data_IF_194179821529
#
_entry.id   IF_194179821529
#
_cell.length_a   1.000
_cell.length_b   1.000
_cell.length_c   1.000
_cell.angle_alpha   90.00
_cell.angle_beta   90.00
_cell.angle_gamma   90.00
#
_symmetry.space_group_name_H-M   'P 1'
#
loop_
_entity.id
_entity.type
_entity.pdbx_description
1 polymer ?
#
# COMPACT_ATOMS: atom_id res chain seq x y z
N UNK A 1 35.99 29.30 -28.81
CA UNK A 1 34.80 28.87 -29.62
C UNK A 1 33.48 28.60 -28.59
N UNK A 2 32.00 28.10 -29.28
CA UNK A 2 31.27 27.80 -28.28
C UNK A 2 31.25 26.33 -28.14
N UNK A 3 31.37 26.32 -26.58
CA UNK A 3 31.91 24.51 -26.44
C UNK A 3 30.44 23.94 -26.92
N UNK A 4 28.86 24.68 -26.99
CA UNK A 4 27.73 23.98 -27.31
C UNK A 4 28.05 23.35 -28.80
N UNK A 5 29.23 23.76 -29.60
CA UNK A 5 29.53 23.04 -30.97
C UNK A 5 30.05 21.87 -31.31
N UNK A 6 30.21 21.95 -29.85
CA UNK A 6 31.23 20.61 -29.52
C UNK A 6 30.61 18.88 -29.26
N UNK A 7 28.90 19.47 -29.27
CA UNK A 7 27.99 18.57 -27.83
C UNK A 7 27.97 17.90 -29.10
N UNK A 8 28.54 15.98 -29.45
CA UNK A 8 28.25 15.08 -29.73
C UNK A 8 26.79 15.15 -31.12
N UNK A 9 26.71 14.23 -31.98
CA UNK A 9 25.32 14.20 -32.43
C UNK A 9 25.05 12.91 -31.69
N UNK A 10 23.69 12.94 -31.91
CA UNK A 10 22.59 11.91 -31.26
C UNK A 10 23.33 10.54 -31.64
N UNK A 11 22.95 10.50 -33.02
CA UNK A 11 23.40 9.02 -33.46
C UNK A 11 25.10 8.54 -33.42
N UNK A 12 25.59 9.70 -33.16
CA UNK A 12 27.35 9.76 -32.78
C UNK A 12 27.28 8.67 -31.17
N UNK A 13 26.78 9.45 -30.48
CA UNK A 13 26.77 8.71 -28.87
C UNK A 13 25.89 7.47 -28.96
N UNK A 14 24.71 7.46 -29.56
CA UNK A 14 23.86 6.08 -30.27
C UNK A 14 24.78 4.77 -30.80
N UNK A 15 25.73 5.23 -31.32
CA UNK A 15 26.73 4.24 -31.74
C UNK A 15 27.57 3.96 -30.76
N UNK A 16 27.66 4.15 -29.77
CA UNK A 16 28.76 3.45 -28.72
C UNK A 16 28.17 2.17 -28.14
N UNK A 17 29.00 0.94 -28.02
CA UNK A 17 28.82 -0.20 -28.34
C UNK A 17 28.19 -0.68 -26.66
N UNK A 18 27.97 0.33 -25.70
CA UNK A 18 27.60 0.23 -24.24
C UNK A 18 26.04 0.18 -24.41
N UNK A 19 25.70 1.62 -25.24
CA UNK A 19 24.44 1.98 -26.01
C UNK A 19 23.67 1.23 -26.52
N UNK A 20 24.27 0.63 -27.53
CA UNK A 20 23.51 -0.53 -28.53
C UNK A 20 23.44 -1.76 -27.86
N UNK A 21 24.21 -2.51 -27.05
CA UNK A 21 23.80 -3.15 -26.08
C UNK A 21 23.06 -2.76 -25.19
N UNK A 22 22.78 -1.80 -24.72
CA UNK A 22 22.05 -1.01 -23.52
C UNK A 22 20.42 -1.16 -24.16
N UNK A 23 20.03 -0.92 -25.65
CA UNK A 23 19.18 -0.87 -26.39
C UNK A 23 18.34 -2.10 -26.57
N UNK A 24 19.56 -3.03 -26.42
CA UNK A 24 18.67 -4.44 -27.11
C UNK A 24 17.94 -4.74 -25.42
N UNK A 25 18.38 -4.52 -24.20
CA UNK A 25 17.96 -4.77 -22.99
C UNK A 25 17.21 -3.81 -22.24
N UNK A 26 17.20 -2.51 -22.90
CA UNK A 26 15.55 -1.44 -22.07
C UNK A 26 15.11 -0.74 -23.22
N UNK A 27 15.56 -1.22 -24.98
CA UNK A 27 14.99 -0.56 -25.42
C UNK A 27 15.28 0.63 -26.13
N UNK A 28 15.22 1.29 -27.46
CA UNK A 28 15.96 2.39 -28.04
C UNK A 28 15.12 3.44 -27.31
N UNK A 29 14.21 3.91 -26.81
CA UNK A 29 13.34 5.09 -26.58
C UNK A 29 14.27 5.09 -25.36
N UNK A 30 14.18 4.70 -24.20
CA UNK A 30 15.24 4.86 -22.69
C UNK A 30 16.66 5.29 -22.97
N UNK A 31 17.22 5.10 -23.91
CA UNK A 31 18.98 4.96 -24.11
C UNK A 31 18.49 6.17 -24.76
N UNK A 32 18.11 6.27 -25.78
CA UNK A 32 17.57 7.69 -26.58
C UNK A 32 17.75 8.83 -25.31
N UNK A 33 16.26 8.80 -24.34
CA UNK A 33 16.01 9.79 -23.54
C UNK A 33 17.73 10.23 -22.79
N UNK A 34 17.98 8.89 -22.15
CA UNK A 34 19.45 9.27 -21.76
C UNK A 34 20.38 9.84 -22.15
N UNK A 35 20.53 9.61 -23.57
CA UNK A 35 21.49 10.41 -24.32
C UNK A 35 20.87 11.70 -24.10
N UNK A 36 19.71 12.16 -24.52
CA UNK A 36 19.26 13.13 -24.99
C UNK A 36 19.61 14.26 -23.37
N UNK A 37 19.26 13.75 -22.19
CA UNK A 37 19.70 14.36 -21.31
C UNK A 37 21.37 14.70 -20.71
N UNK A 38 22.38 13.37 -21.45
CA UNK A 38 23.18 13.84 -20.99
C UNK A 38 24.25 15.17 -21.94
N UNK A 39 23.10 14.85 -23.39
CA UNK A 39 23.46 15.94 -24.34
C UNK A 39 23.01 17.56 -23.27
N UNK A 40 21.90 17.54 -22.89
CA UNK A 40 21.29 18.29 -21.96
C UNK A 40 22.24 19.04 -21.42
N UNK A 41 22.89 18.15 -20.57
CA UNK A 41 23.61 18.86 -19.91
C UNK A 41 25.20 19.48 -20.11
N UNK A 42 25.22 18.97 -21.58
CA UNK A 42 26.63 19.33 -22.25
C UNK A 42 26.32 20.71 -22.34
N UNK A 43 25.33 20.80 -23.40
CA UNK A 43 24.88 21.80 -23.44
C UNK A 43 24.37 23.22 -22.51
N UNK A 44 24.15 22.94 -21.54
CA UNK A 44 23.55 24.21 -20.27
C UNK A 44 25.37 24.33 -19.62
N UNK A 45 26.39 23.53 -20.30
CA UNK A 45 27.67 23.59 -19.51
C UNK A 45 28.12 22.82 -17.90
N UNK A 46 26.81 22.05 -17.60
CA UNK A 46 26.79 21.53 -16.31
C UNK A 46 27.68 19.44 -16.64
N UNK A 47 28.41 19.11 -18.12
CA UNK A 47 29.05 18.32 -18.53
C UNK A 47 29.90 18.46 -19.61
N UNK A 48 31.05 18.18 -19.11
CA UNK A 48 32.07 18.11 -20.77
C UNK A 48 31.19 17.62 -22.21
N UNK A 49 31.76 18.52 -23.51
CA UNK A 49 31.04 17.27 -24.29
C UNK A 49 31.75 15.70 -24.79
N UNK A 50 32.83 15.62 -24.49
CA UNK A 50 33.83 14.58 -24.55
C UNK A 50 33.23 13.32 -23.58
N UNK A 51 32.42 14.24 -22.13
CA UNK A 51 32.08 13.05 -21.31
C UNK A 51 30.53 12.40 -21.62
N UNK A 52 29.71 13.08 -22.67
CA UNK A 52 28.54 13.02 -22.99
C UNK A 52 27.84 11.51 -22.72
N UNK A 53 29.03 10.45 -23.39
CA UNK A 53 28.83 9.31 -23.85
C UNK A 53 28.78 8.06 -22.71
N UNK A 54 29.79 9.09 -21.88
CA UNK A 54 30.08 7.97 -20.31
C UNK A 54 28.74 8.30 -19.07
N UNK A 55 28.35 9.98 -19.60
CA UNK A 55 26.85 10.23 -18.89
C UNK A 55 25.49 9.61 -19.54
N UNK A 56 25.64 9.30 -20.26
CA UNK A 56 24.54 8.80 -21.10
C UNK A 56 24.36 7.40 -20.53
N UNK A 57 25.19 6.56 -20.75
CA UNK A 57 25.90 5.33 -19.82
C UNK A 57 25.41 5.35 -18.44
N UNK A 58 26.05 5.56 -17.72
CA UNK A 58 25.60 6.20 -15.98
C UNK A 58 24.21 6.57 -15.96
N UNK A 59 23.49 7.07 -16.76
CA UNK A 59 22.14 7.55 -16.61
C UNK A 59 21.01 6.24 -16.98
N UNK A 60 21.72 5.57 -17.54
CA UNK A 60 20.74 4.26 -18.31
C UNK A 60 20.08 3.10 -17.08
N UNK A 61 19.05 3.00 -16.80
CA UNK A 61 18.19 2.45 -15.74
C UNK A 61 18.55 0.97 -15.74
N UNK A 62 18.34 -0.08 -14.56
CA UNK A 62 18.96 -1.38 -14.25
C UNK A 62 17.92 -2.15 -15.71
N UNK A 63 16.51 -1.60 -15.14
CA UNK A 63 15.45 -2.18 -16.14
C UNK A 63 14.58 -1.07 -16.98
N UNK A 64 13.88 -0.91 -17.95
CA UNK A 64 12.93 -0.25 -18.69
C UNK A 64 12.03 0.26 -18.11
N UNK A 65 11.08 -0.29 -16.61
CA UNK A 65 10.50 0.38 -15.41
C UNK A 65 10.76 0.83 -15.20
N UNK A 66 9.88 2.57 -14.66
CA UNK A 66 10.46 3.47 -13.73
C UNK A 66 10.29 3.68 -12.39
N UNK A 67 9.92 2.25 -12.04
CA UNK A 67 9.48 2.17 -10.71
C UNK A 67 10.99 1.81 -10.02
N UNK A 68 11.21 2.53 -8.65
CA UNK A 68 12.27 2.44 -8.39
C UNK A 68 12.44 1.62 -6.80
N UNK A 69 12.86 0.36 -6.67
CA UNK A 69 12.95 -0.10 -5.07
C UNK A 69 13.17 1.12 -3.85
N UNK A 70 12.93 1.00 -3.09
CA UNK A 70 12.82 2.10 -1.91
C UNK A 70 13.18 1.25 -0.31
N UNK A 71 13.99 1.60 0.20
CA UNK A 71 14.17 0.98 1.88
C UNK A 71 13.57 2.22 2.61
N UNK A 72 12.17 1.48 3.19
CA UNK A 72 11.32 1.75 4.09
C UNK A 72 11.73 2.06 5.56
N UNK A 73 12.16 3.18 5.77
CA UNK A 73 12.76 3.14 7.39
C UNK A 73 11.30 4.07 7.57
N UNK A 74 10.63 4.60 7.19
CA UNK A 74 8.89 5.32 8.12
C UNK A 74 8.92 4.79 9.38
N UNK A 75 9.15 3.30 9.69
CA UNK A 75 8.02 2.54 10.74
C UNK A 75 7.05 2.33 10.72
N UNK A 76 6.46 2.54 9.67
CA UNK A 76 4.85 2.08 9.07
C UNK A 76 4.98 1.00 8.20
N UNK A 77 4.27 -0.74 8.35
CA UNK A 77 4.74 -1.87 8.24
C UNK A 77 4.44 -1.85 6.94
N UNK A 78 2.88 -1.47 6.77
CA UNK A 78 2.01 -1.41 5.35
C UNK A 78 1.98 -0.04 5.05
N UNK A 79 3.00 0.20 4.27
CA UNK A 79 2.95 1.95 3.54
C UNK A 79 2.24 1.95 2.66
N UNK A 80 1.05 2.55 2.16
CA UNK A 80 -0.27 2.30 0.87
C UNK A 80 1.16 3.51 -0.24
N UNK A 81 1.76 4.56 0.37
CA UNK A 81 2.72 5.06 -1.12
C UNK A 81 3.87 4.40 -1.29
N UNK A 82 4.31 3.66 -0.52
CA UNK A 82 5.30 2.42 -0.73
C UNK A 82 5.18 1.38 -1.36
N UNK A 83 3.99 0.84 -1.69
CA UNK A 83 3.00 -0.35 -2.69
C UNK A 83 2.55 -1.14 -1.25
N UNK A 84 2.75 -0.61 -0.34
CA UNK A 84 2.20 -1.76 1.14
C UNK A 84 2.81 -2.97 1.45
N UNK A 85 2.17 -4.21 1.63
CA UNK A 85 3.24 -5.03 1.50
C UNK A 85 3.98 -5.65 0.78
N UNK A 86 5.18 -5.81 1.28
CA UNK A 86 6.57 -6.24 0.22
C UNK A 86 6.37 -7.90 0.20
N UNK A 87 6.73 -8.51 -0.43
CA UNK A 87 6.49 -9.34 -1.02
C UNK A 87 7.79 -10.53 -0.40
N UNK A 88 7.89 -11.96 0.10
CA UNK A 88 8.63 -12.78 0.64
C UNK A 88 9.37 -13.08 -0.77
N UNK A 89 11.17 -13.27 -0.23
CA UNK A 89 11.61 -14.06 -1.29
C UNK A 89 10.96 -15.18 -2.18
N UNK A 90 10.55 -16.30 -1.29
CA UNK A 90 9.62 -17.42 -1.90
C UNK A 90 8.31 -16.93 -3.02
N UNK A 91 7.86 -15.60 -2.72
CA UNK A 91 6.58 -14.92 -3.20
C UNK A 91 7.23 -14.54 -4.74
N UNK A 92 8.43 -13.40 -4.11
CA UNK A 92 8.98 -13.15 -5.97
C UNK A 92 9.88 -14.54 -6.59
N UNK A 93 9.87 -15.90 -6.27
CA UNK A 93 10.58 -16.97 -6.90
C UNK A 93 9.09 -17.16 -7.70
N UNK A 94 8.31 -17.09 -6.95
CA UNK A 94 7.10 -17.50 -7.31
C UNK A 94 6.83 -17.46 -8.56
N UNK A 95 6.67 -15.48 -8.66
CA UNK A 95 6.06 -14.71 -9.80
C UNK A 95 7.08 -14.73 -10.49
N UNK A 96 8.37 -15.14 -10.49
CA UNK A 96 9.43 -15.15 -11.65
C UNK A 96 9.12 -16.45 -12.64
N UNK A 97 9.05 -17.56 -12.19
CA UNK A 97 8.31 -18.67 -12.40
C UNK A 97 6.96 -18.35 -13.51
N UNK A 98 6.19 -17.31 -12.93
CA UNK A 98 4.97 -17.56 -13.39
C UNK A 98 5.20 -16.48 -14.40
N UNK A 99 6.07 -15.45 -14.49
CA UNK A 99 6.13 -14.90 -15.86
C UNK A 99 5.99 -15.65 -17.01
N UNK A 100 6.67 -16.60 -17.33
CA UNK A 100 6.78 -17.94 -18.04
C UNK A 100 5.75 -18.24 -18.54
N UNK A 101 5.48 -19.39 -19.63
CA UNK A 101 4.43 -20.52 -19.42
C UNK A 101 3.88 -21.03 -18.08
N UNK A 102 3.07 -21.07 -17.36
CA UNK A 102 2.53 -21.88 -16.41
C UNK A 102 1.19 -22.56 -16.27
N UNK A 103 1.25 -23.21 -15.35
CA UNK A 103 -0.20 -24.26 -15.42
C UNK A 103 -1.55 -23.85 -14.85
N UNK A 104 -1.75 -22.70 -14.93
CA UNK A 104 -2.94 -21.66 -14.37
C UNK A 104 -4.22 -21.97 -14.55
N UNK A 105 -4.35 -22.80 -15.36
CA UNK A 105 -5.79 -22.96 -15.63
C UNK A 105 -5.52 -24.92 -16.24
N UNK A 106 -4.03 -25.48 -16.28
CA UNK A 106 -3.97 -26.47 -16.89
C UNK A 106 -3.16 -27.52 -16.00
N UNK A 107 -4.53 -28.74 -16.20
CA UNK A 107 -4.08 -29.97 -15.37
C UNK A 107 -2.81 -30.80 -16.32
N UNK A 108 -2.08 -30.72 -15.97
CA UNK A 108 -0.76 -31.16 -16.27
C UNK A 108 -0.61 -32.81 -16.03
N UNK A 109 -1.15 -33.58 -15.72
CA UNK A 109 -1.69 -35.08 -16.13
C UNK A 109 -2.48 -35.43 -16.68
N UNK A 110 -3.40 -34.76 -16.74
CA UNK A 110 -5.02 -35.06 -17.64
C UNK A 110 -4.62 -34.10 -19.16
N UNK A 111 -3.92 -33.34 -19.25
CA UNK A 111 -3.84 -32.69 -20.48
C UNK A 111 -5.11 -31.78 -20.84
N UNK A 112 -5.76 -31.21 -20.08
CA UNK A 112 -6.65 -31.10 -20.04
C UNK A 112 -7.20 -29.33 -19.47
N UNK A 113 -7.95 -28.69 -19.45
CA UNK A 113 -8.66 -27.16 -19.15
C UNK A 113 -9.05 -28.01 -17.22
N UNK A 114 -8.47 -26.61 -16.30
CA UNK A 114 -9.08 -26.84 -14.92
C UNK A 114 -9.05 -26.09 -14.45
N UNK A 115 -9.92 -25.97 -13.15
CA UNK A 115 -9.72 -24.97 -12.40
C UNK A 115 -8.79 -23.83 -12.27
N UNK A 116 -9.04 -22.25 -12.66
CA UNK A 116 -8.08 -21.10 -12.25
C UNK A 116 -7.45 -21.19 -11.00
N UNK A 117 -5.74 -21.34 -10.65
CA UNK A 117 -5.66 -21.33 -9.46
C UNK A 117 -5.51 -22.21 -8.38
N UNK A 118 -6.11 -23.49 -8.39
CA UNK A 118 -6.52 -24.70 -7.89
C UNK A 118 -5.81 -24.18 -6.60
N UNK A 119 -4.36 -24.84 -6.80
CA UNK A 119 -3.29 -24.77 -5.78
C UNK A 119 -3.66 -23.67 -4.89
N UNK A 120 -3.57 -22.04 -4.96
CA UNK A 120 -3.76 -20.84 -4.18
C UNK A 120 -5.27 -21.26 -3.68
N UNK A 121 -6.00 -21.57 -4.43
CA UNK A 121 -7.42 -21.85 -3.43
C UNK A 121 -7.35 -22.89 -2.42
N UNK A 122 -6.89 -24.16 -2.66
CA UNK A 122 -6.71 -24.59 -1.35
C UNK A 122 -5.70 -24.32 -0.83
N UNK A 123 -4.43 -23.64 -1.01
CA UNK A 123 -3.95 -23.01 0.40
C UNK A 123 -4.52 -22.11 1.06
N UNK A 124 -5.71 -21.53 0.48
CA UNK A 124 -6.65 -20.32 1.38
C UNK A 124 -7.61 -21.26 2.12
N UNK A 125 -8.41 -22.01 1.49
CA UNK A 125 -9.34 -23.14 2.01
C UNK A 125 -8.64 -23.35 3.45
N UNK A 126 -7.06 -23.96 3.27
CA UNK A 126 -6.45 -24.33 4.17
C UNK A 126 -6.09 -23.63 5.27
N UNK A 127 -6.17 -22.05 4.72
CA UNK A 127 -5.62 -20.98 5.81
C UNK A 127 -6.08 -20.79 6.83
N UNK A 128 -7.90 -20.88 6.09
CA UNK A 128 -9.17 -20.63 6.86
C UNK A 128 -10.08 -21.72 7.11
N UNK A 129 -10.52 -22.26 7.64
CA UNK A 129 -11.08 -23.75 7.44
C UNK A 129 -12.48 -23.42 7.72
N UNK A 130 -12.64 -22.59 8.90
CA UNK A 130 -14.05 -22.20 8.93
C UNK A 130 -14.80 -21.56 7.33
N UNK A 131 -13.99 -21.18 6.66
CA UNK A 131 -14.45 -21.24 5.09
C UNK A 131 -15.24 -22.08 4.30
N UNK A 132 -16.31 -22.36 4.06
CA UNK A 132 -16.89 -23.83 3.18
C UNK A 132 -16.31 -23.76 1.99
N UNK A 133 -16.25 -22.26 1.26
CA UNK A 133 -15.46 -22.37 0.00
C UNK A 133 -14.57 -20.83 0.09
N UNK A 134 -13.80 -20.59 -0.90
CA UNK A 134 -13.16 -19.58 -0.71
C UNK A 134 -12.73 -19.25 -2.50
N UNK A 135 -13.13 -17.66 -2.45
CA UNK A 135 -12.42 -17.75 -4.06
C UNK A 135 -11.84 -15.80 -4.10
N UNK A 136 -10.89 -16.04 -5.04
CA UNK A 136 -9.94 -14.27 -5.17
C UNK A 136 -10.26 -13.82 -6.16
N UNK A 137 -10.34 -12.48 -6.47
CA UNK A 137 -10.63 -11.23 -7.44
C UNK A 137 -9.46 -10.91 -7.42
N UNK A 138 -9.21 -9.85 -8.17
CA UNK A 138 -8.41 -8.30 -8.28
C UNK A 138 -8.00 -7.63 -7.06
N UNK A 139 -8.63 -7.35 -6.19
CA UNK A 139 -8.69 -6.44 -5.19
C UNK A 139 -10.17 -6.27 -3.93
N UNK A 140 -9.77 -6.16 -2.95
CA UNK A 140 -10.94 -6.21 -2.13
C UNK A 140 -11.99 -5.20 -2.52
N UNK A 141 -11.92 -4.37 -3.36
CA UNK A 141 -12.41 -3.08 -4.00
C UNK A 141 -13.52 -3.92 -4.65
N UNK A 142 -13.09 -4.79 -5.96
CA UNK A 142 -13.53 -6.06 -6.82
C UNK A 142 -14.11 -6.90 -5.77
N UNK A 143 -13.73 -7.93 -4.49
CA UNK A 143 -14.62 -8.17 -4.03
C UNK A 143 -16.24 -7.85 -3.56
N UNK A 144 -15.85 -6.67 -2.80
CA UNK A 144 -17.14 -5.52 -2.48
C UNK A 144 -18.40 -5.37 -4.08
N UNK A 145 -17.49 -5.25 -4.84
CA UNK A 145 -18.59 -5.10 -6.56
C UNK A 145 -18.96 -6.03 -6.61
N UNK A 146 -18.57 -7.30 -6.93
CA UNK A 146 -18.98 -9.11 -7.03
C UNK A 146 -20.04 -9.25 -5.72
N UNK A 147 -19.78 -8.98 -4.57
CA UNK A 147 -20.86 -9.64 -3.93
C UNK A 147 -21.87 -8.65 -3.94
N UNK A 148 -21.94 -7.34 -4.17
CA UNK A 148 -22.92 -6.35 -4.44
C UNK A 148 -23.37 -6.86 -5.63
N UNK A 149 -23.14 -6.91 -6.66
CA UNK A 149 -23.96 -7.34 -7.95
C UNK A 149 -23.90 -8.56 -7.99
N UNK A 150 -23.42 -9.24 -7.03
CA UNK A 150 -24.69 -10.80 -6.81
C UNK A 150 -25.53 -10.80 -5.86
N UNK A 151 -25.56 -10.13 -5.03
CA UNK A 151 -26.51 -10.26 -4.04
C UNK A 151 -27.56 -9.56 -4.05
N UNK A 152 -27.03 -8.19 -4.50
CA UNK A 152 -27.72 -7.23 -3.98
C UNK A 152 -28.16 -6.05 -5.63
N UNK A 153 -27.94 -6.50 -6.53
CA UNK A 153 -28.38 -5.78 -7.62
C UNK A 153 -29.75 -5.46 -8.00
N UNK A 154 -30.29 -4.76 -7.57
CA UNK A 154 -31.97 -3.98 -7.42
C UNK A 154 -32.19 -4.08 -6.44
N UNK A 155 -31.25 -4.55 -4.47
CA UNK A 155 -32.12 -4.62 -3.64
C UNK A 155 -31.45 -3.37 -2.67
N UNK A 156 -31.59 -3.89 -1.32
CA UNK A 156 -31.46 -2.94 -0.25
C UNK A 156 -29.64 -3.49 0.09
N UNK A 157 -28.81 -3.21 0.72
CA UNK A 157 -27.25 -3.51 1.49
C UNK A 157 -27.75 -2.55 2.55
N UNK A 158 -28.46 -2.84 3.60
CA UNK A 158 -28.42 -2.28 4.66
C UNK A 158 -26.63 -2.51 5.75
N UNK A 159 -26.20 -1.16 5.95
CA UNK A 159 -24.86 -0.76 6.45
C UNK A 159 -25.38 0.06 7.34
N UNK A 160 -23.94 -0.04 7.88
CA UNK A 160 -24.16 1.32 9.28
C UNK A 160 -23.69 2.62 8.71
N UNK A 161 -24.50 4.02 9.30
CA UNK A 161 -24.10 5.39 9.27
C UNK A 161 -22.47 5.50 9.39
N UNK A 162 -22.03 4.86 10.71
CA UNK A 162 -20.65 4.69 11.35
C UNK A 162 -19.62 4.12 10.15
N UNK A 163 -20.11 3.35 9.23
CA UNK A 163 -19.03 2.30 8.33
C UNK A 163 -19.42 2.81 7.13
N UNK A 164 -19.53 4.17 6.89
CA UNK A 164 -19.76 4.34 5.27
C UNK A 164 -18.27 5.11 5.35
N UNK A 165 -16.83 4.19 4.65
CA UNK A 165 -16.00 4.83 4.61
C UNK A 165 -15.34 5.56 3.43
N UNK A 166 -14.59 6.72 3.24
CA UNK A 166 -13.50 7.29 2.65
C UNK A 166 -12.48 6.20 2.90
N UNK A 167 -11.57 5.60 1.81
CA UNK A 167 -10.41 4.91 2.19
C UNK A 167 -9.16 5.51 0.62
N UNK A 168 -7.90 6.30 1.34
CA UNK A 168 -7.07 6.03 0.31
C UNK A 168 -7.18 7.95 -0.36
N UNK A 169 -6.98 8.00 -1.84
CA UNK A 169 -7.08 9.02 -2.60
C UNK A 169 -8.90 9.37 -2.90
N UNK A 170 -9.71 9.55 -1.72
CA UNK A 170 -11.26 9.88 -2.25
C UNK A 170 -11.92 8.67 -2.82
N UNK A 171 -11.45 7.00 -2.33
CA UNK A 171 -12.26 5.99 -2.91
C UNK A 171 -13.14 5.52 -1.73
N UNK A 172 -14.44 5.94 -2.14
CA UNK A 172 -15.69 5.70 -0.98
C UNK A 172 -16.25 4.62 -1.58
N UNK A 173 -16.37 3.76 -0.29
CA UNK A 173 -17.17 2.55 -0.28
C UNK A 173 -18.50 2.68 -0.87
N UNK A 174 -19.68 3.75 -0.32
CA UNK A 174 -21.10 3.75 -1.03
C UNK A 174 -21.13 4.23 -2.39
N UNK A 175 -20.32 4.85 -2.90
CA UNK A 175 -20.18 5.29 -4.34
C UNK A 175 -20.21 4.08 -5.05
N UNK A 176 -19.25 3.00 -4.71
CA UNK A 176 -18.80 2.04 -5.61
C UNK A 176 -19.94 0.60 -4.99
N UNK A 177 -20.62 0.95 -3.86
CA UNK A 177 -21.91 0.04 -3.74
C UNK A 177 -23.13 0.33 -4.69
N UNK A 178 -23.66 1.62 -4.52
CA UNK A 178 -24.48 2.15 -5.36
C UNK A 178 -23.88 2.10 -6.99
N UNK A 179 -23.16 2.73 -7.52
CA UNK A 179 -22.54 1.97 -8.87
C UNK A 179 -22.85 0.29 -9.49
N UNK A 180 -22.83 -0.51 -8.63
CA UNK A 180 -23.44 -1.97 -8.42
C UNK A 180 -24.67 -1.87 -9.09
N UNK A 181 -25.67 -1.05 -8.68
CA UNK A 181 -27.24 -0.88 -9.02
C UNK A 181 -27.97 -1.44 -7.53
N UNK A 182 -26.88 -1.44 -6.76
CA UNK A 182 -27.68 -1.70 -5.51
C UNK A 182 -28.36 -0.48 -4.58
N UNK A 183 -29.26 -0.63 -3.62
CA UNK A 183 -29.42 0.96 -2.95
C UNK A 183 -29.31 0.75 -1.58
N UNK A 184 -28.27 1.88 -0.70
CA UNK A 184 -28.03 1.79 0.36
C UNK A 184 -29.09 1.68 1.19
N UNK A 185 -29.58 1.14 2.15
CA UNK A 185 -30.21 1.04 3.27
C UNK A 185 -29.48 1.90 4.78
N UNK A 186 -29.16 2.88 5.05
CA UNK A 186 -28.59 3.27 6.41
C UNK A 186 -28.94 3.25 7.43
N UNK A 187 -28.48 2.60 8.42
CA UNK A 187 -29.08 2.46 9.59
C UNK A 187 -28.08 3.24 10.99
N UNK A 188 -28.95 3.32 11.83
CA UNK A 188 -28.22 4.10 13.39
C UNK A 188 -27.42 5.00 13.21
N UNK A 189 -26.52 5.59 14.00
CA UNK A 189 -26.03 7.06 13.35
C UNK A 189 -24.49 6.92 13.45
N UNK A 190 -23.66 7.80 13.36
CA UNK A 190 -22.07 7.89 13.34
C UNK A 190 -21.61 7.10 14.29
N UNK A 191 -21.81 7.25 15.55
CA UNK A 191 -21.15 6.55 16.75
C UNK A 191 -22.01 5.81 16.99
N UNK A 192 -23.36 5.42 17.00
CA UNK A 192 -24.01 4.39 17.39
C UNK A 192 -24.80 3.61 16.46
N UNK A 193 -24.41 2.20 16.61
CA UNK A 193 -25.53 1.48 15.75
C UNK A 193 -26.05 0.32 16.45
N UNK A 194 -27.12 0.36 16.52
CA UNK A 194 -27.99 -1.04 17.05
C UNK A 194 -28.30 -2.40 16.89
N UNK A 195 -28.64 -3.19 17.13
CA UNK A 195 -28.92 -4.66 16.23
C UNK A 195 -30.61 -4.34 16.47
N UNK A 196 -31.39 -3.39 16.86
CA UNK A 196 -32.70 -2.84 16.26
C UNK A 196 -32.88 -2.23 15.36
N UNK A 197 -31.57 -1.10 14.97
CA UNK A 197 -31.76 -0.47 13.69
C UNK A 197 -31.65 -1.46 12.43
N UNK A 198 -30.60 -2.52 12.76
CA UNK A 198 -30.17 -3.51 11.73
C UNK A 198 -31.71 -4.56 11.15
N UNK A 199 -32.27 -4.52 12.22
CA UNK A 199 -33.74 -5.36 12.21
C UNK A 199 -34.96 -4.59 12.18
N UNK A 200 -35.21 -3.37 12.46
CA UNK A 200 -36.22 -2.70 11.56
C UNK A 200 -36.10 -1.86 10.27
N UNK A 201 -34.55 -1.91 9.89
CA UNK A 201 -34.16 -2.09 8.02
C UNK A 201 -34.27 -3.51 7.01
N UNK A 202 -34.11 -4.38 7.94
CA UNK A 202 -34.19 -5.66 7.42
C UNK A 202 -35.57 -5.94 6.72
N UNK A 203 -35.79 -6.22 5.43
CA UNK A 203 -37.34 -6.38 4.71
C UNK A 203 -37.08 -7.76 3.21
N UNK A 204 -38.05 -7.90 2.86
CA UNK A 204 -38.35 -8.57 1.56
C UNK A 204 -37.07 -8.31 0.53
N UNK A 205 -36.81 -7.10 0.27
CA UNK A 205 -35.98 -5.78 -0.52
C UNK A 205 -34.11 -5.85 0.10
N UNK A 206 -34.14 -6.44 1.00
CA UNK A 206 -32.90 -6.85 1.60
C UNK A 206 -32.18 -7.57 0.83
N UNK A 207 -30.71 -7.21 -0.09
CA UNK A 207 -29.86 -8.36 -0.62
C UNK A 207 -29.04 -9.03 0.47
N UNK A 208 -28.54 -8.18 1.57
CA UNK A 208 -27.94 -8.58 2.49
C UNK A 208 -27.13 -7.48 3.60
N UNK A 209 -26.99 -7.59 4.45
CA UNK A 209 -26.60 -6.77 5.78
C UNK A 209 -24.74 -6.42 5.47
N UNK A 210 -24.31 -5.45 5.02
CA UNK A 210 -22.91 -5.02 5.60
C UNK A 210 -21.99 -4.62 6.53
N UNK A 211 -21.50 -5.29 7.06
CA UNK A 211 -20.35 -5.07 8.51
C UNK A 211 -19.04 -4.72 7.58
N UNK A 212 -18.68 -2.92 7.67
CA UNK A 212 -17.25 -2.67 7.28
C UNK A 212 -16.57 -2.59 8.54
N UNK A 213 -14.88 -3.08 8.42
CA UNK A 213 -14.29 -2.44 9.44
C UNK A 213 -13.63 -0.98 9.07
N UNK A 214 -13.47 0.19 10.13
CA UNK A 214 -12.96 0.91 9.63
C UNK A 214 -11.47 1.00 9.73
N UNK A 215 -10.55 0.65 8.56
CA UNK A 215 -9.45 0.00 8.71
C UNK A 215 -8.37 1.12 9.26
N UNK A 216 -8.89 2.51 8.87
CA UNK A 216 -7.96 3.64 8.11
C UNK A 216 -8.56 4.65 9.42
N UNK A 217 -9.56 4.49 10.06
CA UNK A 217 -9.64 5.88 11.20
C UNK A 217 -10.12 4.85 12.26
N UNK A 218 -10.35 5.64 13.64
CA UNK A 218 -11.52 5.18 14.71
C UNK A 218 -12.16 6.35 15.43
N UNK A 219 -13.37 5.89 15.91
CA UNK A 219 -14.32 6.75 16.67
C UNK A 219 -14.19 6.70 17.84
N UNK A 220 -13.85 7.46 18.82
CA UNK A 220 -13.81 7.61 20.00
C UNK A 220 -14.33 8.36 21.12
N UNK A 221 -14.76 7.91 22.00
CA UNK A 221 -16.31 8.35 23.20
C UNK A 221 -17.23 7.43 23.49
N UNK A 222 -18.66 8.05 23.30
CA UNK A 222 -19.64 7.57 22.97
C UNK A 222 -19.90 6.59 22.09
N UNK A 223 -19.35 5.13 21.71
CA UNK A 223 -19.44 4.54 20.54
C UNK A 223 -20.14 3.07 20.73
N UNK A 224 -20.72 2.67 20.03
CA UNK A 224 -21.51 1.30 20.18
C UNK A 224 -21.66 0.83 18.33
N UNK A 225 -21.53 -0.66 18.47
CA UNK A 225 -21.58 -1.56 17.52
C UNK A 225 -22.16 -2.66 17.71
N UNK A 226 -23.34 -3.12 15.98
CA UNK A 226 -23.81 -4.25 16.82
C UNK A 226 -22.73 -4.92 16.29
N UNK A 227 -22.70 -6.35 16.58
CA UNK A 227 -21.40 -7.65 16.45
C UNK A 227 -22.07 -8.48 15.88
N UNK A 228 -21.22 -9.27 14.26
CA UNK A 228 -21.42 -9.82 13.75
C UNK A 228 -22.43 -11.50 14.09
N UNK A 229 -22.19 -11.58 15.24
CA UNK A 229 -23.49 -12.68 16.15
C UNK A 229 -24.88 -12.12 16.14
N UNK A 230 -24.76 -11.18 16.61
CA UNK A 230 -26.18 -10.10 16.76
C UNK A 230 -26.78 -10.29 15.09
N UNK A 231 -25.96 -9.42 14.14
CA UNK A 231 -26.83 -9.69 12.98
C UNK A 231 -27.30 -10.73 11.89
N UNK A 232 -26.35 -12.00 12.18
CA UNK A 232 -26.49 -13.38 11.97
C UNK A 232 -27.92 -13.75 11.83
N UNK A 233 -28.48 -13.51 12.94
CA UNK A 233 -29.82 -13.74 13.29
C UNK A 233 -31.14 -13.16 12.19
N UNK A 234 -30.72 -12.17 11.46
CA UNK A 234 -31.62 -11.08 10.77
C UNK A 234 -32.24 -12.00 9.17
N UNK A 235 -31.90 -13.27 9.24
CA UNK A 235 -32.25 -13.81 7.91
C UNK A 235 -32.44 -13.25 6.66
N UNK A 236 -31.11 -12.50 6.30
CA UNK A 236 -30.45 -12.52 5.33
C UNK A 236 -28.89 -12.19 5.32
N UNK A 237 -28.42 -12.77 4.59
CA UNK A 237 -26.70 -12.77 4.21
C UNK A 237 -26.01 -11.46 4.83
N UNK A 238 -25.12 -11.77 5.90
CA UNK A 238 -24.37 -11.06 6.76
C UNK A 238 -23.25 -11.21 5.93
N UNK A 239 -22.64 -10.21 5.57
CA UNK A 239 -20.92 -9.61 4.91
C UNK A 239 -20.16 -9.51 5.42
N UNK A 240 -18.91 -9.97 5.93
CA UNK A 240 -18.15 -8.95 6.66
C UNK A 240 -17.00 -8.48 5.84
N UNK A 241 -16.92 -7.23 5.42
CA UNK A 241 -15.77 -6.58 5.23
C UNK A 241 -14.59 -6.16 6.07
N UNK A 242 -13.78 -6.92 6.39
CA UNK A 242 -12.87 -6.59 7.80
C UNK A 242 -11.50 -6.26 7.22
N UNK A 243 -11.66 -5.94 5.77
CA UNK A 243 -10.29 -4.79 4.68
C UNK A 243 -9.21 -5.63 5.13
N UNK A 244 -8.64 -5.87 5.84
CA UNK A 244 -7.23 -6.05 6.61
C UNK A 244 -6.34 -6.71 6.48
N UNK A 245 -6.76 -8.07 5.57
CA UNK A 245 -6.36 -9.35 5.52
C UNK A 245 -6.08 -10.06 6.37
N UNK A 246 -5.99 -10.05 7.54
CA UNK A 246 -5.82 -10.96 8.55
C UNK A 246 -7.02 -12.23 8.25
N UNK A 247 -6.21 -13.20 8.24
CA UNK A 247 -7.15 -14.88 8.20
C UNK A 247 -7.38 -15.61 9.38
N UNK A 248 -6.47 -15.13 10.62
CA UNK A 248 -6.64 -15.52 12.04
C UNK A 248 -6.43 -14.88 12.65
N UNK A 249 -6.58 -14.51 13.80
CA UNK A 249 -6.30 -13.85 15.11
C UNK A 249 -4.84 -13.54 15.27
N UNK A 250 -4.52 -12.05 15.53
CA UNK A 250 -3.56 -11.96 16.01
C UNK A 250 -3.80 -11.13 17.54
N UNK A 251 -2.84 -12.01 18.47
CA UNK A 251 -2.50 -11.70 19.52
C UNK A 251 -1.99 -9.96 19.90
N UNK A 252 -1.05 -9.75 18.98
CA UNK A 252 -0.74 -8.37 18.59
C UNK A 252 -1.54 -7.05 18.29
N UNK A 253 -2.66 -7.55 18.00
CA UNK A 253 -3.92 -6.85 17.10
C UNK A 253 -4.82 -7.36 17.44
N UNK A 254 -5.57 -6.95 19.16
CA UNK A 254 -6.69 -7.68 19.39
C UNK A 254 -8.03 -7.60 19.16
N UNK A 255 -7.71 -6.20 18.83
CA UNK A 255 -9.31 -5.23 18.19
C UNK A 255 -9.70 -5.34 16.32
N UNK A 256 -8.16 -6.05 16.05
CA UNK A 256 -8.55 -5.75 14.18
C UNK A 256 -8.76 -7.39 14.37
N UNK A 257 -10.12 -7.49 13.34
CA UNK A 257 -11.02 -8.21 12.91
C UNK A 257 -10.12 -8.86 11.89
N UNK A 258 -10.29 -10.64 12.01
CA UNK A 258 -9.88 -11.78 11.50
C UNK A 258 -11.24 -12.78 10.41
N UNK A 259 -10.44 -13.24 9.51
CA UNK A 259 -11.43 -14.27 8.94
C UNK A 259 -12.05 -15.18 9.61
N UNK A 260 -11.22 -16.00 10.30
CA UNK A 260 -11.99 -16.87 11.02
C UNK A 260 -12.82 -16.61 12.47
N UNK A 261 -12.33 -15.59 12.78
CA UNK A 261 -13.60 -15.27 14.30
C UNK A 261 -14.50 -14.43 13.21
N UNK A 262 -14.87 -13.49 12.56
CA UNK A 262 -15.68 -13.16 11.68
C UNK A 262 -16.89 -14.22 11.23
N UNK A 263 -16.13 -15.55 10.63
CA UNK A 263 -16.92 -16.68 10.39
C UNK A 263 -17.46 -17.68 11.47
N UNK A 264 -16.68 -17.80 12.53
CA UNK A 264 -17.03 -18.47 13.47
C UNK A 264 -18.37 -17.47 14.36
N UNK A 265 -18.51 -16.04 14.04
CA UNK A 265 -19.50 -15.36 14.39
C UNK A 265 -20.57 -15.01 13.83
N UNK A 266 -20.74 -16.18 12.90
CA UNK A 266 -21.65 -16.41 11.82
C UNK A 266 -22.30 -15.41 10.92
N UNK A 267 -20.65 -14.65 10.48
CA UNK A 267 -20.77 -14.28 8.92
C UNK A 267 -20.92 -15.21 7.98
N UNK A 268 -21.80 -14.67 6.85
CA UNK A 268 -21.92 -15.67 5.77
C UNK A 268 -21.00 -15.53 4.68
N UNK A 269 -20.15 -14.58 4.55
CA UNK A 269 -19.14 -14.18 3.41
C UNK A 269 -18.93 -13.25 4.34
N UNK A 270 -17.16 -13.36 3.98
CA UNK A 270 -15.87 -12.09 4.39
C UNK A 270 -14.93 -11.84 3.69
N UNK A 271 -15.08 -10.49 3.37
CA UNK A 271 -14.33 -9.67 2.03
C UNK A 271 -12.70 -9.46 2.87
N UNK A 272 -12.20 -9.28 2.33
CA UNK A 272 -10.72 -8.93 2.58
C UNK A 272 -8.84 -8.60 1.88
N UNK A 273 -8.75 -7.21 1.53
CA UNK A 273 -7.31 -7.74 1.07
C UNK A 273 -6.60 -8.59 1.09
N UNK A 274 -5.42 -8.84 0.09
CA UNK A 274 -4.04 -9.68 0.05
C UNK A 274 -3.15 -8.53 0.90
N UNK A 275 -3.23 -7.90 0.39
CA UNK A 275 -1.63 -6.78 0.06
C UNK A 275 -1.33 -6.17 1.31
N UNK A 276 -2.12 -6.18 2.60
CA UNK A 276 -1.89 -5.77 3.74
C UNK A 276 -1.45 -6.72 5.29
N UNK A 277 -2.45 -6.87 6.02
CA UNK A 277 -1.71 -7.79 7.43
C UNK A 277 -1.47 -9.26 6.71
N UNK A 278 -2.16 -9.29 5.64
CA UNK A 278 -1.88 -11.17 4.94
C UNK A 278 -0.40 -11.13 4.82
N UNK A 279 0.32 -10.11 3.94
CA UNK A 279 1.53 -9.95 3.22
C UNK A 279 1.64 -10.45 2.08
N UNK A 280 0.35 -10.57 1.33
CA UNK A 280 0.66 -11.10 0.31
C UNK A 280 0.17 -10.36 -1.16
N UNK A 281 -0.01 -9.99 -2.03
CA UNK A 281 0.05 -9.57 -3.41
C UNK A 281 -1.17 -9.02 -3.04
N UNK A 282 -1.62 -8.03 -4.35
CA UNK A 282 -2.89 -7.20 -3.99
C UNK A 282 -4.08 -8.20 -4.71
N UNK A 283 -5.03 -9.01 -3.63
CA UNK A 283 -5.67 -9.26 -4.24
C UNK A 283 -7.33 -9.12 -3.38
N UNK A 284 -8.13 -9.56 -3.98
CA UNK A 284 -9.58 -9.44 -2.89
C UNK A 284 -10.13 -11.02 -2.57
N UNK A 285 -10.14 -11.30 -1.27
CA UNK A 285 -10.69 -12.58 -0.38
C UNK A 285 -12.46 -12.79 -0.64
N UNK A 286 -12.79 -13.86 -0.93
CA UNK A 286 -13.96 -14.42 -0.07
C UNK A 286 -14.16 -15.62 -0.12
N UNK A 287 -14.17 -15.60 1.31
CA UNK A 287 -14.53 -16.43 2.10
C UNK A 287 -15.69 -16.57 3.00
N UNK A 288 -16.54 -18.22 2.64
CA UNK A 288 -17.47 -17.89 3.29
C UNK A 288 -18.06 -19.15 3.05
N UNK A 289 -19.98 -19.47 2.93
CA UNK A 289 -20.87 -20.07 2.68
C UNK A 289 -20.59 -20.83 1.33
N UNK A 290 -20.57 -22.12 1.06
CA UNK A 290 -20.01 -22.33 -0.67
C UNK A 290 -20.93 -21.65 -2.00
N UNK A 291 -22.44 -22.02 -1.61
CA UNK A 291 -23.35 -21.39 -2.31
C UNK A 291 -23.53 -19.86 -2.73
N UNK A 292 -22.82 -18.99 -1.66
CA UNK A 292 -22.69 -17.47 -1.83
C UNK A 292 -21.33 -17.52 -2.97
N UNK A 293 -20.61 -17.91 -2.42
CA UNK A 293 -19.11 -17.93 -2.76
C UNK A 293 -18.96 -18.70 -4.59
N UNK A 294 -19.89 -19.67 -4.72
CA UNK A 294 -20.08 -20.00 -6.39
C UNK A 294 -20.98 -19.02 -6.44
N UNK A 295 -21.99 -18.51 -6.07
CA UNK A 295 -22.79 -17.40 -6.90
C UNK A 295 -21.76 -16.13 -7.23
N UNK A 296 -20.77 -15.61 -6.22
CA UNK A 296 -20.23 -14.60 -6.72
C UNK A 296 -18.79 -14.84 -7.99
N UNK A 297 -18.37 -16.24 -8.07
CA UNK A 297 -17.79 -17.42 -9.21
C UNK A 297 -18.19 -17.24 -10.29
N UNK A 298 -19.59 -17.55 -10.04
CA UNK A 298 -20.13 -17.71 -11.68
C UNK A 298 -20.60 -16.47 -12.29
N UNK A 299 -21.07 -15.38 -11.35
CA UNK A 299 -21.58 -14.08 -11.79
C UNK A 299 -20.43 -13.57 -12.86
N UNK A 300 -21.05 -13.14 -14.13
CA UNK A 300 -20.19 -12.62 -15.07
C UNK A 300 -19.27 -11.64 -15.01
N UNK A 301 -19.45 -10.71 -14.01
CA UNK A 301 -18.65 -9.75 -13.44
C UNK A 301 -17.20 -10.61 -12.53
N UNK A 302 -17.25 -11.32 -12.62
CA UNK A 302 -16.14 -12.28 -11.78
C UNK A 302 -14.83 -12.60 -13.39
N UNK A 303 -15.15 -12.67 -14.26
CA UNK A 303 -14.36 -12.95 -15.47
C UNK A 303 -13.85 -11.48 -15.75
N UNK A 304 -14.35 -10.45 -15.63
CA UNK A 304 -13.90 -9.10 -15.51
C UNK A 304 -12.46 -8.20 -14.27
N UNK A 305 -12.87 -9.30 -13.05
CA UNK A 305 -12.20 -8.57 -12.03
C UNK A 305 -11.45 -10.08 -11.74
N UNK A 306 -10.82 -10.53 -12.27
CA UNK A 306 -10.30 -12.09 -12.47
C UNK A 306 -9.13 -11.80 -12.01
N UNK A 307 -8.17 -12.51 -11.28
CA UNK A 307 -7.00 -12.19 -10.89
C UNK A 307 -6.01 -12.69 -11.95
N UNK A 308 -5.05 -12.10 -12.07
CA UNK A 308 -3.63 -12.48 -13.06
C UNK A 308 -2.41 -13.67 -12.06
N UNK A 309 -2.16 -14.10 -13.24
CA UNK A 309 -1.18 -15.30 -13.20
C UNK A 309 -0.41 -15.38 -12.34
N UNK A 310 0.87 -14.15 -12.05
CA UNK A 310 1.44 -13.86 -11.16
C UNK A 310 1.31 -13.42 -9.71
N UNK A 311 0.21 -12.77 -9.56
CA UNK A 311 -0.94 -12.68 -7.85
C UNK A 311 -1.32 -13.97 -7.42
N UNK A 312 -1.69 -14.81 -8.44
CA UNK A 312 -2.16 -16.24 -7.74
C UNK A 312 -0.70 -16.67 -7.76
N UNK A 313 0.25 -17.02 -8.24
CA UNK A 313 1.51 -17.39 -7.80
C UNK A 313 2.13 -16.91 -6.35
N UNK A 314 2.16 -15.44 -6.19
CA UNK A 314 2.71 -14.78 -5.50
C UNK A 314 2.12 -15.31 -4.14
N UNK A 315 0.69 -15.22 -4.33
CA UNK A 315 -0.34 -15.18 -2.79
C UNK A 315 -0.62 -16.80 -2.73
N UNK A 316 0.10 -18.14 -3.41
CA UNK A 316 -0.09 -19.38 -3.25
C UNK A 316 1.23 -19.24 -2.40
N UNK A 317 2.54 -18.95 -2.97
CA UNK A 317 3.77 -19.15 -2.30
C UNK A 317 3.60 -18.46 -0.38
N UNK A 318 2.96 -17.30 -0.36
CA UNK A 318 2.77 -16.65 0.62
C UNK A 318 1.83 -17.41 1.45
N UNK A 319 0.88 -17.89 1.43
CA UNK A 319 -0.25 -19.08 2.25
C UNK A 319 0.59 -20.15 2.87
N UNK A 320 1.77 -20.69 1.48
CA UNK A 320 2.06 -21.92 1.88
C UNK A 320 3.93 -21.70 2.10
N UNK A 321 4.69 -20.60 1.68
CA UNK A 321 5.91 -20.17 2.42
C UNK A 321 6.11 -19.28 3.59
N UNK A 322 7.28 -19.41 4.00
CA UNK A 322 7.65 -18.65 5.22
C UNK A 322 6.91 -17.65 5.48
N UNK A 323 7.19 -17.00 6.81
CA UNK A 323 6.51 -15.70 7.27
C UNK A 323 6.42 -14.43 6.59
N UNK A 324 5.96 -13.55 5.68
CA UNK A 324 5.41 -12.80 5.11
C UNK A 324 6.50 -12.03 6.20
N UNK A 325 7.23 -10.44 5.02
CA UNK A 325 7.70 -9.79 5.88
C UNK A 325 6.81 -8.72 6.60
N UNK A 326 5.60 -8.47 5.89
CA UNK A 326 4.57 -7.50 7.18
C UNK A 326 4.67 -8.53 8.24
N UNK A 327 4.32 -9.89 8.49
CA UNK A 327 4.45 -10.49 9.77
C UNK A 327 5.83 -10.68 10.42
N UNK A 328 6.42 -10.78 9.46
CA UNK A 328 8.39 -10.38 10.76
C UNK A 328 8.40 -9.01 11.44
N UNK A 329 7.93 -8.59 10.75
CA UNK A 329 8.05 -6.65 10.84
C UNK A 329 7.40 -6.24 12.49
N UNK A 330 5.82 -7.05 12.01
CA UNK A 330 4.94 -6.98 13.22
C UNK A 330 5.30 -7.86 14.54
N UNK A 331 5.98 -8.62 14.23
CA UNK A 331 6.65 -9.54 15.47
C UNK A 331 8.07 -9.38 15.95
N UNK A 332 8.55 -8.11 15.33
CA UNK A 332 10.23 -7.71 15.40
C UNK A 332 10.53 -7.76 17.02
N UNK A 333 11.37 -8.18 17.56
CA UNK A 333 11.55 -7.76 18.66
C UNK A 333 12.30 -6.75 19.35
N UNK A 334 11.45 -5.61 19.92
CA UNK A 334 12.03 -4.87 20.12
C UNK A 334 13.56 -4.41 20.93
N UNK A 335 14.23 -5.18 21.77
CA UNK A 335 15.21 -5.55 21.95
C UNK A 335 16.22 -5.32 21.10
N UNK A 336 16.24 -6.72 19.84
CA UNK A 336 16.94 -6.86 19.01
C UNK A 336 16.82 -5.25 17.90
N UNK A 337 15.77 -4.43 17.89
CA UNK A 337 15.80 -3.35 16.43
C UNK A 337 16.82 -2.24 17.92
N UNK A 338 16.78 -2.15 19.12
CA UNK A 338 17.24 -1.16 19.74
C UNK A 338 19.01 -1.34 19.57
N UNK A 339 19.31 -2.71 19.85
CA UNK A 339 20.56 -3.13 19.24
C UNK A 339 21.32 -2.42 17.91
N UNK A 340 20.37 -2.93 17.16
CA UNK A 340 20.55 -2.26 15.49
C UNK A 340 21.16 -1.07 15.60
N UNK A 341 19.84 -0.40 15.76
CA UNK A 341 20.32 1.13 15.86
C UNK A 341 21.18 1.34 16.71
N UNK A 342 21.41 1.00 17.71
CA UNK A 342 22.88 1.52 18.63
C UNK A 342 24.13 1.06 17.60
N UNK A 343 24.28 -0.14 17.31
CA UNK A 343 25.30 -0.53 16.12
C UNK A 343 25.30 0.28 14.84
N UNK A 344 24.35 0.65 14.49
CA UNK A 344 24.17 1.89 12.74
C UNK A 344 24.60 3.08 13.15
N UNK A 345 24.17 3.72 14.65
CA UNK A 345 24.46 4.78 14.84
C UNK A 345 25.81 5.08 15.43
N UNK A 346 26.47 3.94 16.07
CA UNK A 346 27.80 4.06 16.57
C UNK A 346 28.85 4.35 14.89
N UNK A 347 28.69 3.17 14.36
CA UNK A 347 29.38 3.08 12.86
C UNK A 347 29.13 4.58 12.48
N UNK A 348 28.36 5.01 12.24
CA UNK A 348 27.95 6.97 11.65
C UNK A 348 28.63 7.59 12.25
N UNK A 349 28.72 7.54 14.07
CA UNK A 349 29.39 8.68 14.48
C UNK A 349 30.87 8.69 14.40
N UNK A 350 31.40 7.61 14.24
CA UNK A 350 32.66 7.28 14.24
C UNK A 350 33.19 7.45 12.87
N UNK A 351 32.12 7.97 11.57
CA UNK A 351 32.49 7.89 10.02
C UNK A 351 32.09 9.95 10.62
N UNK A 352 31.88 10.27 11.56
CA UNK A 352 31.62 11.59 11.53
C UNK A 352 30.27 12.32 11.65
N UNK A 353 29.63 11.74 11.29
CA UNK A 353 27.95 11.85 10.75
C UNK A 353 27.38 12.22 12.36
N UNK A 354 26.43 13.09 12.67
CA UNK A 354 25.69 13.26 13.60
C UNK A 354 24.33 12.37 13.55
N UNK A 355 24.76 11.49 14.33
CA UNK A 355 23.85 9.84 14.40
C UNK A 355 23.29 9.56 15.84
N UNK A 356 22.53 9.39 16.35
CA UNK A 356 22.03 8.45 17.62
C UNK A 356 20.50 7.49 17.38
N UNK A 357 21.33 6.91 18.50
CA UNK A 357 20.61 5.41 18.46
C UNK A 357 18.80 6.43 19.15
N UNK A 358 17.70 6.18 19.04
CA UNK A 358 16.69 6.51 19.72
C UNK A 358 15.35 5.59 20.02
N UNK A 359 14.77 5.41 20.81
CA UNK A 359 13.16 4.71 21.49
C UNK A 359 12.79 5.40 19.93
N UNK A 360 11.73 4.79 19.37
CA UNK A 360 10.60 4.91 18.13
C UNK A 360 9.52 3.95 18.63
N UNK A 361 7.93 5.02 17.88
CA UNK A 361 6.84 3.77 17.85
C UNK A 361 6.61 3.77 16.25
N UNK A 362 6.86 2.62 15.93
CA UNK A 362 6.39 1.96 14.65
C UNK A 362 4.61 1.93 14.53
N UNK A 363 4.14 1.72 13.40
CA UNK A 363 2.87 1.86 13.14
C UNK A 363 2.42 0.46 12.03
N UNK A 364 1.36 -0.44 12.43
CA UNK A 364 0.83 -1.27 11.02
C UNK A 364 0.76 -0.35 10.16
N UNK A 365 0.08 0.63 9.64
CA UNK A 365 -0.22 1.72 8.40
C UNK A 365 -1.36 1.00 7.75
N UNK A 366 -1.15 1.58 6.43
CA UNK A 366 -2.75 2.18 5.75
C UNK A 366 -3.48 0.89 5.33
N UNK A 367 -3.73 -0.31 5.81
CA UNK A 367 -4.43 -1.41 6.13
C UNK A 367 -5.02 -2.04 6.69
N UNK A 368 -5.29 -1.87 8.09
CA UNK A 368 -5.76 -2.53 9.56
C UNK A 368 -5.24 -1.56 10.79
N UNK A 369 -5.37 -1.75 11.92
CA UNK A 369 -5.29 -1.88 13.38
C UNK A 369 -4.62 -0.35 13.03
N UNK A 370 -6.05 0.86 13.14
CA UNK A 370 -5.53 2.88 13.23
C UNK A 370 -4.90 2.29 14.99
N UNK A 371 -4.56 3.79 14.63
CA UNK A 371 -3.87 3.56 16.29
C UNK A 371 -3.14 3.04 17.09
N UNK A 372 -2.85 2.01 16.60
CA UNK A 372 -2.05 0.90 17.61
C UNK A 372 -0.60 1.21 17.18
N UNK A 373 0.31 1.22 18.11
CA UNK A 373 1.36 1.52 18.12
C UNK A 373 2.35 0.19 18.46
N UNK A 374 3.68 0.14 17.94
CA UNK A 374 4.53 -0.58 18.14
C UNK A 374 5.79 -0.33 18.53
N UNK A 375 6.39 -0.74 20.20
CA UNK A 375 7.79 -0.28 20.21
C UNK A 375 8.64 -0.78 19.57
N UNK A 376 9.50 0.79 19.52
CA UNK A 376 10.64 0.13 18.26
C UNK A 376 11.57 1.03 18.22
N UNK A 377 13.32 0.85 17.43
CA UNK A 377 14.08 1.84 17.31
C UNK A 377 14.45 2.66 16.50
N UNK A 378 14.96 3.71 16.57
CA UNK A 378 15.33 4.52 14.93
C UNK A 378 16.89 4.40 15.31
N UNK A 379 17.32 5.12 14.05
CA UNK A 379 18.80 6.05 14.06
C UNK A 379 17.74 7.35 13.70
N UNK A 380 18.14 8.30 14.56
CA UNK A 380 17.93 10.14 14.39
C UNK A 380 19.22 10.75 13.70
N UNK A 381 19.09 11.63 12.80
CA UNK A 381 20.12 11.90 12.28
C UNK A 381 19.57 13.47 11.96
N UNK A 382 20.35 14.62 11.72
CA UNK A 382 19.80 15.76 11.14
C UNK A 382 19.02 15.81 9.91
N UNK A 383 17.71 17.01 10.04
CA UNK A 383 17.14 16.40 9.16
C UNK A 383 17.42 16.88 7.40
N UNK A 384 18.77 17.85 7.09
CA UNK A 384 19.05 17.79 5.99
C UNK A 384 19.29 16.10 5.42
N UNK A 385 19.47 15.10 5.82
CA UNK A 385 19.68 13.67 5.41
C UNK A 385 18.06 13.93 4.57
N UNK A 386 17.20 14.19 4.52
CA UNK A 386 15.65 13.43 4.49
C UNK A 386 15.69 13.79 2.90
N UNK A 387 15.93 14.88 1.79
CA UNK A 387 16.25 14.84 0.73
C UNK A 387 17.22 14.09 -0.01
N UNK A 388 18.54 14.45 0.51
CA UNK A 388 19.46 13.66 -0.38
C UNK A 388 19.60 11.70 0.15
N UNK A 389 18.94 11.44 0.66
CA UNK A 389 18.36 10.04 1.40
C UNK A 389 17.15 9.41 0.22
N UNK A 390 16.21 10.13 0.44
CA UNK A 390 15.33 10.15 -0.66
C UNK A 390 14.88 9.75 -1.96
N UNK A 391 16.09 11.07 -2.40
CA UNK A 391 16.70 10.96 -3.90
C UNK A 391 17.98 9.94 -4.44
N UNK A 392 18.50 9.63 -3.54
CA UNK A 392 20.02 9.24 -3.63
C UNK A 392 19.57 7.57 -4.53
N UNK A 393 20.53 6.72 -4.65
CA UNK A 393 20.22 5.39 -4.85
C UNK A 393 20.86 4.12 -4.08
N UNK A 394 20.30 3.64 -2.88
CA UNK A 394 18.76 3.51 -2.98
C UNK A 394 18.35 4.88 -2.58
N UNK A 395 17.34 4.83 -2.62
CA UNK A 395 16.36 5.61 -2.12
C UNK A 395 15.83 5.00 -0.29
N UNK A 396 16.08 6.13 0.29
CA UNK A 396 16.24 5.69 2.03
C UNK A 396 14.79 6.73 2.41
N UNK A 397 13.82 6.25 2.77
CA UNK A 397 12.65 6.86 3.39
C UNK A 397 12.27 6.83 5.00
N UNK A 398 12.61 8.06 5.54
CA UNK A 398 12.08 7.86 6.85
C UNK A 398 11.27 9.15 7.44
N UNK A 399 11.13 9.43 8.29
CA UNK A 399 9.48 10.32 9.20
C UNK A 399 10.63 11.98 9.64
N UNK A 400 10.41 12.56 9.80
CA UNK A 400 11.13 14.30 9.97
C UNK A 400 9.81 14.42 11.16
N UNK A 401 11.14 14.65 12.57
CA UNK A 401 9.72 14.85 13.94
C UNK A 401 11.11 15.84 14.80
N UNK A 402 10.56 16.43 15.10
CA UNK A 402 11.43 17.73 16.13
C UNK A 402 12.46 17.97 15.60
N UNK A 403 12.49 18.55 14.01
CA UNK A 403 13.81 18.77 12.95
C UNK A 403 15.05 17.88 13.15
N UNK A 404 14.22 16.40 13.43
CA UNK A 404 15.32 14.96 12.95
C UNK A 404 14.66 14.57 12.08
N UNK A 405 15.62 13.74 11.24
CA UNK A 405 14.87 12.62 10.39
C UNK A 405 15.17 11.07 11.29
N UNK A 406 14.05 10.53 11.41
CA UNK A 406 14.16 9.16 12.03
C UNK A 406 13.87 8.48 11.04
N UNK A 407 14.76 7.42 11.53
CA UNK A 407 14.89 6.32 10.09
C UNK A 407 14.68 4.89 10.96
N UNK A 408 13.22 4.63 11.19
CA UNK A 408 13.11 3.64 12.38
C UNK A 408 13.34 2.09 11.36
N UNK A 409 13.91 1.11 12.39
CA UNK A 409 14.39 -0.07 11.91
C UNK A 409 13.19 -1.27 11.35
N UNK A 410 11.77 -1.34 12.00
CA UNK A 410 10.73 -2.23 12.50
C UNK A 410 10.61 -2.74 10.95
N UNK A 411 10.41 -2.01 10.03
CA UNK A 411 10.18 -2.55 8.57
C UNK A 411 11.42 -2.92 7.63
N UNK A 412 12.90 -2.71 8.43
CA UNK A 412 13.88 -3.29 7.59
C UNK A 412 14.26 -4.51 8.19
N UNK A 413 14.62 -5.29 7.01
CA UNK A 413 15.04 -6.40 6.79
C UNK A 413 16.54 -6.00 7.48
N UNK A 414 17.37 -7.37 8.36
CA UNK A 414 18.16 -7.19 9.28
C UNK A 414 19.83 -7.31 8.27
N UNK A 415 19.01 -8.13 6.91
CA UNK A 415 20.73 -7.50 6.07
C UNK A 415 20.70 -6.66 4.89
N UNK A 416 19.79 -5.73 4.95
CA UNK A 416 19.91 -4.55 4.68
C UNK A 416 20.47 -3.33 5.62
N UNK A 417 20.95 -3.61 7.04
CA UNK A 417 21.61 -2.56 7.91
C UNK A 417 22.52 -1.84 6.96
N UNK A 418 23.52 -2.62 6.02
CA UNK A 418 24.44 -2.10 5.36
C UNK A 418 24.79 -1.03 4.27
N UNK A 419 23.27 -1.25 3.77
CA UNK A 419 22.33 -0.57 2.52
C UNK A 419 22.35 0.71 2.57
N UNK A 420 21.62 0.75 4.04
CA UNK A 420 21.50 1.85 4.82
C UNK A 420 22.45 2.79 5.44
N UNK A 421 23.56 2.34 5.90
CA UNK A 421 24.67 2.86 6.19
C UNK A 421 25.51 3.55 5.29
N UNK A 422 25.57 2.37 3.96
CA UNK A 422 26.75 3.36 2.83
C UNK A 422 25.54 4.27 2.30
N UNK A 423 24.25 4.28 2.31
CA UNK A 423 23.32 5.59 1.66
C UNK A 423 23.65 6.53 2.99
N UNK A 424 23.92 6.85 3.75
CA UNK A 424 23.71 7.92 4.53
C UNK A 424 25.25 8.28 4.70
N UNK A 425 26.24 7.44 4.48
CA UNK A 425 27.37 8.11 4.18
C UNK A 425 27.54 8.50 2.84
N UNK A 426 27.44 8.28 1.43
CA UNK A 426 27.48 8.69 0.63
C UNK A 426 26.31 10.15 0.36
N UNK A 427 25.11 10.28 1.05
CA UNK A 427 24.81 11.26 1.38
C UNK A 427 25.31 12.39 2.50
N UNK A 428 26.06 12.09 2.66
CA UNK A 428 27.04 13.14 3.89
C UNK A 428 28.33 13.09 2.78
N UNK A 429 28.62 12.69 2.01
CA UNK A 429 30.37 13.09 1.12
C UNK A 429 29.39 13.97 0.12
N UNK A 430 28.08 13.98 -0.05
CA UNK A 430 27.99 14.84 -1.25
C UNK A 430 27.20 15.84 -0.92
N UNK A 431 27.26 16.07 0.47
CA UNK A 431 26.73 17.51 0.81
C UNK A 431 27.69 18.89 0.87
N UNK A 432 27.48 19.99 0.61
CA UNK A 432 28.43 21.11 0.91
C UNK A 432 28.88 21.18 2.09
N UNK A 433 30.34 21.31 2.36
CA UNK A 433 30.72 21.19 3.83
C UNK A 433 30.34 22.91 4.15
N UNK A 434 29.28 22.63 5.01
CA UNK A 434 29.25 23.52 6.50
C UNK A 434 27.76 23.91 6.40
N UNK A 435 26.99 23.47 7.83
CA UNK A 435 27.14 24.16 9.04
C UNK A 435 26.35 23.00 10.20
N UNK A 436 27.58 23.39 10.68
CA UNK A 436 28.04 22.97 12.44
C UNK A 436 27.43 24.33 12.82
N UNK A 437 26.21 24.67 13.35
CA UNK A 437 25.88 25.54 14.04
C UNK A 437 26.37 25.21 15.26
N UNK A 438 27.58 26.16 15.28
CA UNK A 438 28.22 25.98 16.93
C UNK A 438 27.05 27.12 17.73
N UNK A 439 27.16 26.34 18.96
CA UNK A 439 26.41 27.04 19.72
C UNK A 439 26.71 28.29 20.43
N UNK A 440 26.17 29.51 20.28
CA UNK A 440 26.20 30.85 20.55
C UNK A 440 24.89 30.81 22.05
N UNK A 441 25.01 30.86 23.07
CA UNK A 441 24.30 31.85 24.21
C UNK A 441 24.05 32.73 23.85
N UNK A 442 22.73 32.90 24.51
CA UNK A 442 22.37 34.52 24.88
C UNK A 442 20.87 34.62 23.64
N UNK A 443 20.06 35.07 25.33
CA UNK A 443 18.89 35.94 25.04
C UNK A 443 17.36 35.39 24.55
N UNK A 444 16.99 35.49 25.87
CA UNK A 444 15.30 35.34 26.04
C UNK A 444 14.44 36.54 25.14
N UNK A 445 12.98 36.28 24.47
CA UNK A 445 11.78 36.65 25.02
C UNK A 445 11.12 36.19 24.50
N UNK A 446 9.88 36.11 24.64
CA UNK A 446 8.23 36.20 24.68
C UNK A 446 7.62 35.65 23.14
N UNK A 447 7.05 34.52 23.03
CA UNK A 447 5.36 34.68 22.90
C UNK A 447 4.84 34.44 21.43
N UNK A 448 4.37 33.46 21.02
CA UNK A 448 2.99 33.57 20.40
C UNK A 448 2.62 31.92 19.76
N UNK A 449 1.83 31.30 20.28
CA UNK A 449 1.21 29.64 20.19
C UNK A 449 0.15 29.98 18.81
N UNK A 450 0.54 28.72 18.22
CA UNK A 450 -0.66 28.35 17.16
C UNK A 450 -0.99 29.27 15.73
N UNK A 451 -1.78 28.55 14.75
CA UNK A 451 -1.58 27.11 14.49
C UNK A 451 -1.91 26.97 13.20
N UNK A 452 -1.98 25.48 12.76
CA UNK A 452 -1.79 24.74 11.52
C UNK A 452 -3.05 24.48 10.30
N UNK A 453 -2.59 25.39 9.48
CA UNK A 453 -3.78 26.27 8.61
C UNK A 453 -4.40 24.96 7.82
N UNK A 454 -5.52 24.43 8.07
CA UNK A 454 -6.61 24.11 7.16
C UNK A 454 -6.73 24.87 5.82
N UNK A 455 -6.99 24.56 4.60
CA UNK A 455 -7.58 25.24 3.04
C UNK A 455 -8.59 24.72 3.10
N UNK A 456 -9.65 25.65 3.34
CA UNK A 456 -10.47 26.29 2.87
C UNK A 456 -10.94 27.32 2.81
N UNK A 457 -11.71 28.47 1.77
CA UNK A 457 -11.69 28.45 0.97
C UNK A 457 -11.89 29.77 0.36
N UNK A 458 -12.61 30.25 -1.08
CA UNK A 458 -12.29 31.57 -0.94
C UNK A 458 -13.36 32.33 -2.93
N UNK A 459 -14.61 31.85 -2.83
CA UNK A 459 -15.03 31.83 -3.87
C UNK A 459 -15.24 34.03 -3.65
N UNK A 460 -15.35 34.51 -4.92
CA UNK A 460 -15.56 36.41 -4.87
C UNK A 460 -16.62 35.89 -6.62
N UNK A 461 -17.83 36.45 -6.35
CA UNK A 461 -18.81 36.92 -7.10
C UNK A 461 -19.07 38.15 -6.92
N UNK A 462 -19.33 38.58 -8.23
CA UNK A 462 -19.65 39.68 -9.09
C UNK A 462 -20.82 39.89 -10.53
N UNK A 463 -21.59 39.61 -10.99
CA UNK A 463 -22.86 40.45 -10.76
C UNK A 463 -23.35 41.54 -11.55
N UNK A 464 -23.92 40.62 -12.75
CA UNK A 464 -24.58 41.65 -13.61
C UNK A 464 -25.79 40.85 -13.94
N UNK A 465 -26.90 41.75 -14.14
CA UNK A 465 -27.99 41.41 -14.62
C UNK A 465 -28.38 41.29 -16.35
N UNK A 466 -29.55 40.70 -16.63
CA UNK A 466 -30.23 41.15 -17.57
C UNK A 466 -31.70 39.80 -17.51
N UNK A 467 -32.75 40.63 -17.37
CA UNK A 467 -34.26 39.46 -17.70
C UNK A 467 -35.07 38.66 -18.89
N UNK A 468 -35.16 37.81 -18.90
CA UNK A 468 -36.01 37.63 -19.42
C UNK A 468 -36.34 37.31 -21.14
N UNK A 469 -37.11 36.63 -21.80
CA UNK A 469 -37.94 35.43 -21.37
C UNK A 469 -38.07 34.34 -22.68
N UNK A 470 -38.37 33.28 -22.39
CA UNK A 470 -39.66 32.65 -23.14
C UNK A 470 -39.17 31.29 -23.71
N UNK A 471 -40.07 29.84 -24.15
CA UNK A 471 -40.83 29.34 -24.93
C UNK A 471 -39.85 28.74 -25.49
N UNK A 472 -40.66 27.68 -25.62
CA UNK A 472 -41.32 26.07 -26.76
C UNK A 472 -39.79 25.47 -27.81
N UNK A 473 -39.80 24.53 -27.70
CA UNK A 473 -39.02 23.61 -28.45
C UNK A 473 -39.07 21.95 -28.01
#
# INVERSE_FOLDING_TARGET
MDPRRRVPRTDTVLSDPRLVAAAGRLGRSVVKDAVAYAQRRARQGALAPEEVADAAVAALPAHPGGLRAVINMTGVIVHTNLGRAPLSPAAVAATAVAAGYADVEFDLAAGVRARRGRGTMDALARAVPAAEDVHVVNNNAAALVLVATALAAGREIVISRGELVEIGDGFRIPDLLVSTGARLREVGTTNRTSYADYRAAVGPDTGLVLKVHPSNFRIEGFTGAAGITELSGLGVPVVADIGSGLLAREPLLPDEPDAATALAAGADLVTASCDKLLGGPQAGLLLGRRDLVERCRRHPLARALRVDKLTLAALEATLRGPAAPVRLALHADPAVLRERAAALAAGLAEAGVDACAVPSEAAVGGGGAPGVTLPSAAVSLPERFAVPLRTGDPPVVGRVEGRRLLLDLRALPADRDGDVMRAILEAEGSMPAGSTTGGSTGGSTTGGSMPAGSATGGSAARGATSDGPGEDG
#
